data_IF_529796711280
#
_entry.id   IF_529796711280
#
_cell.length_a   1.000
_cell.length_b   1.000
_cell.length_c   1.000
_cell.angle_alpha   90.00
_cell.angle_beta   90.00
_cell.angle_gamma   90.00
#
_symmetry.space_group_name_H-M   'P 1'
#
loop_
_entity.id
_entity.type
_entity.pdbx_description
1 polymer ?
#
# COMPACT_ATOMS: atom_id res chain seq x y z
N UNK A 1 -3.40 13.26 18.08
CA UNK A 1 -2.23 12.40 18.15
C UNK A 1 -1.21 13.56 17.65
N UNK A 2 0.32 13.36 18.40
CA UNK A 2 1.22 14.03 17.86
C UNK A 2 1.95 13.59 16.57
N UNK A 3 1.88 14.61 15.72
CA UNK A 3 2.09 13.85 14.18
C UNK A 3 3.40 13.42 13.65
N UNK A 4 4.61 13.81 14.79
CA UNK A 4 5.45 13.06 15.00
C UNK A 4 5.21 11.60 15.49
N UNK A 5 4.83 11.53 16.23
CA UNK A 5 4.64 9.88 16.89
C UNK A 5 3.57 8.98 15.83
N UNK A 6 2.98 9.88 14.58
CA UNK A 6 2.60 8.70 13.72
C UNK A 6 3.36 8.69 12.57
N UNK A 7 4.26 9.31 12.50
CA UNK A 7 5.38 9.24 11.74
C UNK A 7 6.07 8.37 12.24
N UNK A 8 7.02 8.14 13.57
CA UNK A 8 7.70 7.18 13.54
C UNK A 8 6.95 5.61 13.63
N UNK A 9 5.79 5.84 13.94
CA UNK A 9 4.87 4.03 13.45
C UNK A 9 4.84 3.50 12.24
N UNK A 10 4.68 4.99 11.09
CA UNK A 10 4.74 4.18 9.75
C UNK A 10 6.21 3.94 9.50
N UNK A 11 7.33 4.67 10.10
CA UNK A 11 8.34 4.44 9.83
C UNK A 11 9.10 3.07 10.51
N UNK A 12 8.43 2.59 11.55
CA UNK A 12 8.74 1.49 12.06
C UNK A 12 7.93 0.09 10.83
N UNK A 13 6.51 0.49 10.78
CA UNK A 13 5.72 -0.12 10.06
C UNK A 13 6.48 -0.70 8.56
N UNK A 14 6.99 0.45 8.06
CA UNK A 14 8.02 0.44 6.75
C UNK A 14 8.78 -0.60 6.56
N UNK A 15 9.52 -0.46 7.88
CA UNK A 15 10.16 -1.38 8.32
C UNK A 15 10.58 -2.72 8.10
N UNK A 16 9.49 -3.05 8.77
CA UNK A 16 8.77 -4.63 8.82
C UNK A 16 8.00 -4.86 7.36
N UNK A 17 7.51 -4.26 6.61
CA UNK A 17 6.97 -4.51 5.29
C UNK A 17 8.12 -4.92 4.77
N UNK A 18 8.87 -3.93 4.30
CA UNK A 18 10.42 -3.67 3.69
C UNK A 18 11.22 -5.92 4.21
N UNK A 19 11.27 -5.60 5.86
CA UNK A 19 11.80 -7.34 6.15
C UNK A 19 10.88 -8.16 5.19
N UNK A 20 9.82 -8.17 5.17
CA UNK A 20 8.51 -9.08 4.72
C UNK A 20 8.91 -9.38 2.93
N UNK A 21 9.59 -8.51 2.07
CA UNK A 21 10.00 -8.76 0.61
C UNK A 21 10.67 -9.40 0.90
N UNK A 22 12.11 -9.45 1.33
CA UNK A 22 12.82 -10.72 1.37
C UNK A 22 12.50 -11.55 1.96
N UNK A 23 11.93 -11.85 3.16
CA UNK A 23 11.21 -13.40 3.68
C UNK A 23 10.28 -14.11 2.86
N UNK A 24 9.15 -13.43 2.41
CA UNK A 24 8.16 -14.22 1.76
C UNK A 24 7.93 -14.06 0.29
N UNK A 25 9.24 -13.23 -0.44
CA UNK A 25 9.26 -13.75 -2.11
C UNK A 25 8.20 -11.97 -2.45
N UNK A 26 7.97 -10.97 -1.74
CA UNK A 26 7.30 -9.97 -2.23
C UNK A 26 7.73 -9.66 -3.05
N UNK A 27 6.90 -8.34 -4.29
CA UNK A 27 7.18 -7.86 -5.08
C UNK A 27 7.49 -6.44 -4.70
N UNK A 28 8.42 -5.79 -5.14
CA UNK A 28 9.18 -4.34 -4.95
C UNK A 28 8.48 -3.48 -5.63
N UNK A 29 7.75 -2.42 -4.45
CA UNK A 29 6.83 -1.67 -4.80
C UNK A 29 7.29 -0.19 -4.50
N UNK A 30 6.67 0.97 -4.66
CA UNK A 30 7.26 2.13 -4.11
C UNK A 30 6.37 2.48 -2.65
N UNK A 31 7.00 2.74 -2.03
CA UNK A 31 6.56 3.24 -0.48
C UNK A 31 6.24 4.32 -0.49
N UNK A 32 5.04 5.31 -0.13
CA UNK A 32 5.30 6.70 1.11
C UNK A 32 4.65 6.76 1.86
N UNK A 33 5.20 7.54 2.69
CA UNK A 33 4.40 8.03 4.31
C UNK A 33 3.98 9.48 4.52
N UNK A 34 2.48 9.15 4.72
CA UNK A 34 2.15 10.20 4.78
C UNK A 34 1.74 10.93 6.27
N UNK A 35 1.73 12.31 6.51
CA UNK A 35 1.17 12.57 7.98
C UNK A 35 -0.12 13.52 7.68
N UNK A 36 -0.58 13.51 6.83
CA UNK A 36 -2.09 13.59 6.48
C UNK A 36 -3.29 12.87 7.21
N UNK A 37 -4.31 13.37 7.87
CA UNK A 37 -5.34 12.43 8.77
C UNK A 37 -6.03 12.07 7.38
N UNK A 38 -6.34 12.87 6.46
CA UNK A 38 -7.26 12.20 4.94
C UNK A 38 -6.66 10.88 4.17
N UNK A 39 -5.55 11.12 4.71
CA UNK A 39 -4.62 9.61 3.41
C UNK A 39 -4.36 8.71 4.85
N UNK A 40 -4.18 7.36 4.21
CA UNK A 40 -3.77 6.20 4.43
C UNK A 40 -2.34 6.72 5.03
N UNK A 41 -1.70 6.31 6.61
CA UNK A 41 -0.38 6.98 7.13
C UNK A 41 0.82 5.85 6.14
N UNK A 42 0.48 5.08 5.64
CA UNK A 42 1.58 4.04 4.49
C UNK A 42 0.48 3.88 3.06
N UNK A 43 0.93 4.25 2.01
CA UNK A 43 0.75 3.68 0.55
C UNK A 43 1.88 3.04 0.19
N UNK A 44 1.43 1.77 -0.66
CA UNK A 44 2.42 1.26 -1.12
C UNK A 44 1.81 1.39 -2.89
N UNK A 45 2.81 1.47 -3.51
CA UNK A 45 2.45 1.75 -4.92
C UNK A 45 3.40 0.73 -5.60
N UNK A 46 2.23 -0.47 -6.63
CA UNK A 46 2.62 -1.15 -7.96
C UNK A 46 2.99 -0.28 -9.25
N UNK A 47 3.66 0.17 -9.27
CA UNK A 47 4.43 0.99 -10.49
C UNK A 47 5.29 0.41 -11.53
N UNK A 48 5.59 -0.96 -11.41
CA UNK A 48 5.98 -2.04 -12.73
C UNK A 48 5.20 -1.19 -14.02
N UNK A 49 6.48 -1.16 -15.02
CA UNK A 49 5.92 -0.86 -16.54
C UNK A 49 4.66 -1.52 -17.03
N UNK A 50 4.69 -2.63 -17.15
CA UNK A 50 3.14 -3.46 -17.38
C UNK A 50 2.74 -3.13 -16.93
N UNK A 51 1.30 -3.25 -17.43
CA UNK A 51 -0.40 -3.19 -16.18
C UNK A 51 -0.25 -4.81 -16.06
N UNK A 52 -0.19 -5.77 -16.71
CA UNK A 52 -0.11 -7.55 -15.77
C UNK A 52 0.51 -7.17 -14.87
N UNK A 53 2.13 -6.97 -15.10
CA UNK A 53 2.21 -6.93 -13.69
C UNK A 53 2.37 -6.05 -12.73
N UNK A 54 1.74 -5.02 -12.74
CA UNK A 54 0.99 -4.10 -11.73
C UNK A 54 0.01 -4.77 -11.00
N UNK A 55 -1.25 -5.45 -11.83
CA UNK A 55 -2.11 -6.06 -11.07
C UNK A 55 -1.50 -7.09 -10.34
N UNK A 56 -0.68 -7.92 -10.76
CA UNK A 56 -0.48 -9.03 -9.92
C UNK A 56 0.33 -8.91 -8.97
N UNK A 57 1.30 -7.53 -9.04
CA UNK A 57 2.02 -7.03 -7.39
C UNK A 57 1.08 -6.71 -6.55
N UNK A 58 0.11 -5.52 -7.02
CA UNK A 58 -1.33 -5.43 -6.22
C UNK A 58 -1.89 -6.56 -5.55
N UNK A 59 -2.13 -7.80 -6.03
CA UNK A 59 -2.64 -8.50 -5.87
C UNK A 59 -2.02 -9.52 -5.03
N UNK A 60 -0.79 -9.67 -4.87
CA UNK A 60 0.32 -10.15 -3.82
C UNK A 60 0.29 -9.72 -2.64
N UNK A 61 0.56 -8.15 -3.03
CA UNK A 61 0.54 -6.83 -1.89
C UNK A 61 -0.75 -7.27 -1.01
N UNK A 62 -2.10 -7.14 -1.63
CA UNK A 62 -3.62 -7.06 -0.84
C UNK A 62 -3.40 -8.63 0.21
N UNK A 63 -3.03 -9.56 -0.96
CA UNK A 63 -3.55 -11.18 0.00
C UNK A 63 -2.08 -10.67 1.15
N UNK A 64 -0.95 -10.64 1.42
CA UNK A 64 0.14 -10.67 1.99
C UNK A 64 -0.34 -9.60 3.35
N UNK A 65 -0.92 -8.54 2.81
CA UNK A 65 -1.31 -7.80 4.16
C UNK A 65 -2.79 -8.41 4.28
N UNK A 66 -3.66 -9.12 3.46
CA UNK A 66 -4.79 -9.20 4.21
C UNK A 66 -5.85 -8.09 3.93
N UNK A 67 -5.67 -7.23 2.85
CA UNK A 67 -6.13 -5.97 2.81
C UNK A 67 -7.72 -6.00 2.07
N UNK A 68 -8.65 -5.35 2.33
CA UNK A 68 -9.89 -5.14 1.95
C UNK A 68 -9.89 -4.65 0.43
N UNK A 69 -10.31 -4.85 -0.76
CA UNK A 69 -9.89 -5.02 -2.17
C UNK A 69 -11.09 -3.70 -2.02
N UNK A 70 -11.12 -2.02 -2.04
CA UNK A 70 -12.17 -1.27 -2.57
C UNK A 70 -12.62 -1.28 -4.04
N UNK A 71 -13.77 -1.05 -4.34
CA UNK A 71 -14.35 -0.79 -5.38
C UNK A 71 -13.26 -0.04 -6.27
N UNK A 72 -13.21 -0.70 -7.95
CA UNK A 72 -12.33 -0.34 -8.45
C UNK A 72 -12.81 1.14 -8.73
N UNK A 73 -12.25 2.13 -8.88
CA UNK A 73 -11.99 3.95 -9.10
C UNK A 73 -11.89 3.84 -10.78
N UNK A 74 -12.83 3.96 -11.79
CA UNK A 74 -12.78 4.48 -13.04
C UNK A 74 -11.86 6.09 -13.07
N UNK A 75 -10.98 6.12 -12.88
CA UNK A 75 -10.07 8.18 -12.86
C UNK A 75 -10.21 8.08 -14.33
N UNK A 76 -10.96 8.52 -15.11
CA UNK A 76 -11.55 9.70 -16.02
C UNK A 76 -10.88 8.65 -17.36
N UNK A 77 -10.18 9.63 -18.29
CA UNK A 77 -9.48 8.98 -19.62
C UNK A 77 -7.80 8.47 -19.05
N UNK A 78 -7.95 7.85 -17.94
CA UNK A 78 -6.33 7.37 -17.89
C UNK A 78 -6.57 6.21 -17.53
N UNK A 79 -7.65 5.23 -17.31
CA UNK A 79 -7.33 3.88 -16.84
C UNK A 79 -7.99 3.37 -15.92
N UNK A 80 -7.33 2.74 -15.54
CA UNK A 80 -8.82 1.56 -14.20
C UNK A 80 -7.83 1.81 -12.97
N UNK A 81 -8.24 2.03 -11.63
CA UNK A 81 -7.72 2.34 -10.35
C UNK A 81 -7.87 1.22 -9.72
N UNK A 82 -6.85 0.52 -9.05
CA UNK A 82 -6.97 -0.45 -7.98
C UNK A 82 -6.76 -0.37 -6.72
N UNK A 83 -7.30 -0.49 -5.60
CA UNK A 83 -7.03 -0.07 -4.46
C UNK A 83 -7.35 -0.99 -3.36
N UNK A 84 -6.64 -1.16 -2.18
CA UNK A 84 -6.70 -2.11 -1.32
C UNK A 84 -6.35 -1.42 0.07
N UNK A 85 -7.21 -1.77 1.11
CA UNK A 85 -6.54 -1.13 2.31
C UNK A 85 -6.76 -1.84 3.59
N UNK A 86 -5.94 -2.00 4.45
CA UNK A 86 -5.94 -2.41 5.94
C UNK A 86 -5.49 -1.75 6.92
N UNK A 87 -6.58 -1.78 8.13
CA UNK A 87 -6.31 -0.92 9.21
C UNK A 87 -5.45 -1.67 10.44
N UNK A 88 -5.69 -2.87 10.85
CA UNK A 88 -5.43 -3.22 11.72
C UNK A 88 -4.75 -4.39 12.12
N UNK A 89 -3.44 -4.56 10.99
CA UNK A 89 -2.42 -5.40 11.21
C UNK A 89 -1.16 -4.80 11.35
N UNK A 90 -0.88 -3.18 11.37
CA UNK A 90 0.53 -2.57 11.40
C UNK A 90 0.35 -1.55 12.61
N UNK A 91 0.52 -1.67 13.72
CA UNK A 91 0.50 -0.75 14.66
C UNK A 91 -0.88 0.61 14.82
N UNK A 92 -2.31 -0.19 14.44
CA UNK A 92 -3.12 0.51 14.06
C UNK A 92 -3.17 1.43 13.46
N UNK A 93 -2.14 1.55 11.94
CA UNK A 93 -2.13 2.44 10.67
C UNK A 93 -3.02 1.84 9.55
N UNK A 94 -3.56 2.58 8.82
CA UNK A 94 -4.03 2.53 7.85
C UNK A 94 -2.85 2.44 6.73
N UNK A 95 -2.78 1.51 6.00
CA UNK A 95 -1.69 1.35 4.94
C UNK A 95 -3.31 0.92 3.50
N UNK A 96 -2.42 1.70 2.58
CA UNK A 96 -2.68 1.25 1.22
C UNK A 96 -2.21 1.25 0.12
N UNK A 97 -2.55 0.43 -0.26
CA UNK A 97 -2.12 -0.69 -1.65
C UNK A 97 -2.31 -0.03 -3.33
N UNK A 98 -1.98 0.24 -4.22
CA UNK A 98 -2.46 1.25 -5.18
C UNK A 98 -2.19 0.26 -6.26
N UNK A 99 -2.63 0.37 -7.37
CA UNK A 99 -1.98 0.24 -8.72
C UNK A 99 -3.06 0.65 -9.79
N UNK A 100 -2.41 1.39 -10.81
CA UNK A 100 -3.09 2.25 -11.99
C UNK A 100 -2.78 1.03 -13.22
N UNK A 101 -4.09 0.70 -13.69
CA UNK A 101 -3.76 -0.68 -14.48
C UNK A 101 -4.53 0.03 -15.94
#
# INVERSE_FOLDING_TARGET
>A
MDQLHLQQRAIDALRDLLARISNEDLPVITWAVHSSPDKAALSGFCDAEDSQQRRMDFEVWREALYAERQPMKAEGESGSRLIATVQDNYLDLSIEIIAEI
#
